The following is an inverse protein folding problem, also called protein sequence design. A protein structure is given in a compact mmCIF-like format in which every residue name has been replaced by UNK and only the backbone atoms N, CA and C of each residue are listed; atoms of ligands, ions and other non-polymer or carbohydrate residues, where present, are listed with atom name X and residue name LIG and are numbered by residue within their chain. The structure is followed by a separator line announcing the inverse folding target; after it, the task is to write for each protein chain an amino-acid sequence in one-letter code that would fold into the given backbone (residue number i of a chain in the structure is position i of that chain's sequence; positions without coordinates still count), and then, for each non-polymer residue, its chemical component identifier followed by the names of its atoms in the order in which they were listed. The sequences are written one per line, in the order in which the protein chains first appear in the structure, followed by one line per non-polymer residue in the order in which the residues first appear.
data_IF_400540246775
#
_entry.id   IF_400540246775
#
_cell.length_a   1.000
_cell.length_b   1.000
_cell.length_c   1.000
_cell.angle_alpha   90.00
_cell.angle_beta   90.00
_cell.angle_gamma   90.00
#
_symmetry.space_group_name_H-M   'P 1'
#
loop_
_entity.id
_entity.type
_entity.pdbx_description
1 polymer ?
#
# COMPACT_ATOMS: atom_id res chain seq x y z
N UNK A 1 -20.47 3.19 -11.19
CA UNK A 1 -19.78 1.75 -10.68
C UNK A 1 -18.96 2.48 -9.12
N UNK A 2 -19.11 1.44 -8.29
CA UNK A 2 -18.60 1.89 -7.10
C UNK A 2 -17.47 0.69 -6.64
N UNK A 3 -15.93 1.21 -6.71
CA UNK A 3 -15.30 0.29 -6.65
C UNK A 3 -14.84 0.26 -4.97
N UNK A 4 -14.28 -0.83 -4.58
CA UNK A 4 -13.78 -1.25 -3.47
C UNK A 4 -11.87 -0.87 -3.53
N UNK A 5 -11.89 -0.06 -2.77
CA UNK A 5 -10.39 0.25 -2.32
C UNK A 5 -10.05 -0.26 -1.71
N UNK A 6 -8.42 -0.91 -1.87
CA UNK A 6 -8.14 -2.00 -0.35
C UNK A 6 -6.81 -1.27 0.21
N UNK A 7 -6.36 -0.83 1.63
CA UNK A 7 -4.88 -0.68 1.48
C UNK A 7 -4.38 -1.65 2.73
N UNK A 8 -3.14 -2.42 2.55
CA UNK A 8 -2.53 -2.93 3.28
C UNK A 8 -1.16 -2.94 3.49
N UNK A 9 -0.08 -2.75 4.50
CA UNK A 9 0.95 -2.76 4.92
C UNK A 9 1.23 -4.29 5.23
N UNK A 10 2.39 -4.96 4.81
CA UNK A 10 2.50 -6.15 4.58
C UNK A 10 3.13 -6.82 6.04
N UNK A 11 3.93 -6.08 6.32
CA UNK A 11 5.24 -6.17 7.41
C UNK A 11 6.35 -6.99 6.90
N UNK A 12 6.33 -7.19 5.69
CA UNK A 12 7.43 -7.67 4.96
C UNK A 12 6.37 -10.02 4.93
N UNK A 13 5.60 -9.59 5.34
CA UNK A 13 4.90 -11.06 5.55
C UNK A 13 5.06 -11.49 6.49
N UNK A 14 5.55 -10.95 7.33
CA UNK A 14 5.37 -11.02 9.19
C UNK A 14 3.87 -11.08 9.49
N UNK A 15 4.09 -11.83 10.89
CA UNK A 15 2.68 -12.06 11.68
C UNK A 15 3.34 -11.14 12.66
N UNK A 16 2.18 -10.77 13.94
CA UNK A 16 2.09 -9.95 14.88
C UNK A 16 1.73 -10.87 16.11
N UNK A 17 2.50 -10.96 17.06
CA UNK A 17 4.21 -10.81 17.13
C UNK A 17 4.79 -11.97 16.05
N UNK A 18 6.17 -11.09 15.50
CA UNK A 18 6.67 -11.67 14.43
C UNK A 18 7.08 -13.23 14.71
N UNK A 19 6.99 -14.02 13.54
CA UNK A 19 7.47 -15.42 13.39
C UNK A 19 8.49 -15.90 12.98
N UNK A 20 8.87 -16.79 12.67
CA UNK A 20 9.57 -17.70 12.13
C UNK A 20 9.66 -17.86 10.70
N UNK A 21 8.43 -17.73 9.98
CA UNK A 21 7.51 -17.89 8.94
C UNK A 21 7.15 -17.29 8.38
N UNK A 22 6.68 -17.05 7.02
CA UNK A 22 6.76 -16.02 6.05
C UNK A 22 4.90 -16.26 5.94
N UNK A 23 4.63 -15.24 5.69
CA UNK A 23 3.08 -15.54 5.64
C UNK A 23 2.67 -14.32 4.53
N UNK A 24 3.12 -14.49 3.64
CA UNK A 24 3.17 -13.09 2.74
C UNK A 24 1.84 -13.63 1.61
N UNK A 25 2.07 -14.66 0.94
CA UNK A 25 1.41 -15.62 0.15
C UNK A 25 -0.19 -15.84 0.75
N UNK A 26 -0.42 -15.81 2.23
CA UNK A 26 -1.32 -16.04 2.56
C UNK A 26 -2.18 -14.53 2.81
N UNK A 27 -1.17 -14.14 2.96
CA UNK A 27 -1.62 -11.67 3.50
C UNK A 27 -2.42 -11.49 1.98
N UNK A 28 -1.78 -11.76 0.76
CA UNK A 28 -2.16 -11.74 -0.43
C UNK A 28 -3.34 -12.27 -0.61
N UNK A 29 -3.51 -14.03 -0.47
CA UNK A 29 -4.76 -14.27 -0.55
C UNK A 29 -5.83 -14.29 -0.08
N UNK A 30 -5.43 -13.90 1.09
CA UNK A 30 -7.01 -13.43 2.54
C UNK A 30 -7.00 -11.70 1.91
N UNK A 31 -6.35 -10.88 1.47
CA UNK A 31 -6.03 -9.45 1.29
C UNK A 31 -7.35 -9.42 -0.52
N UNK A 32 -7.27 -10.61 -1.22
CA UNK A 32 -8.14 -10.55 -2.70
C UNK A 32 -9.56 -11.54 -2.46
N UNK A 33 -9.80 -12.17 -1.59
CA UNK A 33 -10.36 -12.96 -1.00
C UNK A 33 -12.29 -12.83 -1.41
N UNK A 34 -12.01 -11.43 -1.19
CA UNK A 34 -13.32 -11.21 -1.89
C UNK A 34 -13.50 -9.64 -2.59
N UNK A 35 -12.69 -10.12 -3.43
CA UNK A 35 -12.75 -9.65 -4.93
C UNK A 35 -12.81 -7.85 -4.72
N UNK A 36 -11.72 -7.39 -4.00
CA UNK A 36 -11.60 -5.91 -4.21
C UNK A 36 -11.43 -5.79 -5.58
N UNK A 37 -11.58 -4.26 -5.90
CA UNK A 37 -11.39 -3.47 -7.34
C UNK A 37 -9.74 -3.01 -7.39
N UNK A 38 -9.39 -3.08 -6.45
CA UNK A 38 -7.98 -1.97 -6.24
C UNK A 38 -7.64 -2.46 -4.78
N UNK A 39 -6.01 -3.13 -4.73
CA UNK A 39 -5.54 -3.17 -3.53
C UNK A 39 -3.95 -2.70 -3.26
N UNK A 40 -3.81 -2.34 -2.41
CA UNK A 40 -2.43 -0.74 -2.50
C UNK A 40 -1.95 -1.71 -1.35
N UNK A 41 -0.66 -2.39 -1.90
CA UNK A 41 -0.26 -2.99 -0.81
C UNK A 41 1.98 -1.96 -0.44
N UNK A 42 1.82 -2.23 0.81
CA UNK A 42 3.45 -1.66 1.04
C UNK A 42 3.95 -2.45 1.98
N UNK A 43 5.39 -2.47 2.06
CA UNK A 43 6.60 -3.20 2.45
C UNK A 43 7.00 -4.80 2.02
N UNK A 44 6.18 -4.90 0.47
CA UNK A 44 6.61 -5.93 -0.16
C UNK A 44 8.61 -6.03 -0.22
N UNK A 45 8.94 -7.67 -0.24
CA UNK A 45 9.92 -8.12 -0.61
C UNK A 45 10.03 -7.72 -1.82
N UNK A 46 11.02 -7.37 -2.62
CA UNK A 46 11.42 -7.40 -3.59
C UNK A 46 11.03 -8.54 -4.63
N UNK A 47 11.20 -9.94 -3.83
CA UNK A 47 11.34 -10.98 -4.84
C UNK A 47 9.83 -11.19 -5.23
N UNK A 48 9.20 -10.88 -4.52
CA UNK A 48 7.38 -11.55 -4.18
C UNK A 48 6.83 -10.41 -5.41
N UNK A 49 7.11 -9.81 -6.04
CA UNK A 49 6.68 -8.75 -6.85
C UNK A 49 6.06 -9.98 -8.06
N UNK A 50 6.99 -10.60 -8.79
CA UNK A 50 7.29 -11.89 -9.33
C UNK A 50 5.82 -12.93 -9.30
N UNK A 51 5.62 -12.85 -8.00
CA UNK A 51 4.47 -13.91 -7.39
C UNK A 51 3.28 -13.33 -7.14
N UNK A 52 2.81 -12.08 -7.14
CA UNK A 52 1.58 -11.26 -6.86
C UNK A 52 0.75 -12.00 -7.91
N UNK A 53 0.95 -11.72 -8.92
CA UNK A 53 0.10 -11.90 -9.78
C UNK A 53 -0.62 -13.67 -9.77
N UNK A 54 0.19 -14.17 -9.94
CA UNK A 54 -0.06 -16.14 -9.89
C UNK A 54 -0.60 -16.49 -8.28
N UNK A 55 -0.67 -15.62 -7.02
CA UNK A 55 -1.29 -15.54 -6.33
C UNK A 55 -2.66 -15.12 -6.08
N UNK A 56 -3.08 -13.40 -6.67
CA UNK A 56 -4.37 -13.43 -6.62
C UNK A 56 -4.84 -13.24 -8.14
N UNK A 57 -4.62 -13.30 -9.19
CA UNK A 57 -5.17 -13.21 -10.37
C UNK A 57 -5.41 -11.81 -10.62
N UNK A 58 -4.62 -10.70 -9.93
CA UNK A 58 -4.94 -9.40 -10.55
C UNK A 58 -3.48 -8.79 -11.26
N UNK A 59 -3.89 -7.73 -12.02
CA UNK A 59 -3.09 -6.60 -12.65
C UNK A 59 -1.78 -6.25 -11.54
N UNK A 60 -0.55 -6.39 -11.76
CA UNK A 60 0.14 -5.97 -11.26
C UNK A 60 0.89 -4.36 -11.44
N UNK A 61 0.79 -3.44 -10.59
CA UNK A 61 1.88 -2.33 -10.77
C UNK A 61 2.67 -1.79 -10.21
N UNK A 62 4.13 -2.02 -9.91
CA UNK A 62 5.06 -2.18 -8.36
C UNK A 62 5.88 -1.54 -9.03
N UNK A 63 6.20 -0.69 -7.89
CA UNK A 63 6.97 0.49 -7.29
C UNK A 63 8.29 -0.17 -6.21
N UNK A 64 9.07 -0.24 -6.56
CA UNK A 64 10.50 -0.87 -6.07
C UNK A 64 11.16 0.39 -5.13
N UNK A 65 10.75 0.49 -3.94
CA UNK A 65 11.64 1.54 -3.02
C UNK A 65 13.22 1.36 -2.55
N UNK A 66 13.22 0.29 -2.52
CA UNK A 66 14.78 -0.38 -2.07
C UNK A 66 15.01 -1.58 -2.84
N UNK A 67 16.36 -1.32 -4.26
CA UNK A 67 16.52 -2.98 -4.38
C UNK A 67 17.66 -3.71 -3.65
N UNK A 68 16.92 -4.92 -4.05
CA UNK A 68 17.33 -5.94 -2.84
C UNK A 68 18.77 -6.09 -3.17
N UNK A 69 19.61 -6.06 -1.78
CA UNK A 69 21.12 -6.38 -1.77
C UNK A 69 21.32 -8.01 -2.05
N UNK A 70 20.69 -8.88 -1.76
CA UNK A 70 20.89 -10.67 -2.03
C UNK A 70 20.39 -10.94 -2.74
N UNK A 71 20.70 -11.89 -3.33
CA UNK A 71 19.82 -13.32 -4.48
C UNK A 71 18.65 -13.19 -4.05
N UNK A 72 17.69 -14.18 -4.74
CA UNK A 72 16.73 -13.81 -4.64
C UNK A 72 16.37 -15.41 -4.03
N UNK A 73 16.79 -16.78 -3.55
CA UNK A 73 17.35 -17.16 -2.80
C UNK A 73 17.18 -17.22 -1.48
N UNK A 74 18.39 -16.38 -0.94
CA UNK A 74 18.71 -15.96 0.36
C UNK A 74 17.85 -14.83 0.56
N UNK A 75 16.96 -13.83 -0.19
CA UNK A 75 16.12 -12.73 0.23
C UNK A 75 15.07 -13.50 0.92
N UNK A 76 14.45 -14.86 0.07
CA UNK A 76 13.44 -15.64 0.22
C UNK A 76 13.53 -16.16 2.13
N UNK A 77 14.91 -16.80 2.13
CA UNK A 77 15.03 -17.51 3.16
C UNK A 77 15.14 -15.93 4.26
N UNK A 78 15.61 -15.10 4.23
CA UNK A 78 15.68 -13.88 4.69
C UNK A 78 13.97 -13.73 5.45
N UNK A 79 13.81 -13.66 4.23
CA UNK A 79 11.80 -13.28 5.08
C UNK A 79 11.54 -14.13 5.85
N UNK A 80 12.05 -15.48 5.62
CA UNK A 80 10.87 -16.66 6.56
C UNK A 80 12.03 -16.40 7.64
N UNK A 81 13.21 -15.85 7.84
CA UNK A 81 13.98 -16.41 9.21
C UNK A 81 14.49 -15.53 9.87
N UNK A 82 14.03 -14.27 9.68
CA UNK A 82 14.82 -12.55 10.11
C UNK A 82 13.70 -12.39 10.32
N UNK A 83 13.58 -11.54 11.49
CA UNK A 83 12.58 -10.23 11.74
C UNK A 83 13.01 -8.94 12.39
N UNK A 84 14.14 -8.72 11.78
CA UNK A 84 14.92 -7.49 12.08
C UNK A 84 15.16 -6.51 11.09
N UNK A 85 15.76 -5.16 11.74
CA UNK A 85 16.10 -4.09 10.95
C UNK A 85 16.58 -4.59 9.47
N UNK A 86 18.00 -5.32 9.35
CA UNK A 86 18.46 -5.95 8.24
C UNK A 86 17.48 -6.27 6.87
N UNK A 87 16.36 -6.63 7.44
CA UNK A 87 15.13 -7.75 6.46
C UNK A 87 15.35 -7.05 5.04
N UNK A 88 14.70 -5.14 5.07
CA UNK A 88 14.44 -4.51 4.01
C UNK A 88 15.74 -4.55 3.27
N UNK A 89 16.48 -4.17 3.57
CA UNK A 89 18.21 -4.15 2.89
C UNK A 89 18.28 -5.49 2.52
N UNK A 90 18.16 -6.19 2.89
CA UNK A 90 18.73 -7.65 2.07
C UNK A 90 17.55 -8.01 1.10
N UNK A 91 16.36 -7.91 1.19
CA UNK A 91 15.08 -8.36 0.60
C UNK A 91 15.34 -6.99 -0.47
N UNK A 92 15.27 -5.82 0.10
CA UNK A 92 14.74 -4.51 -0.56
C UNK A 92 13.05 -4.59 -0.49
N UNK A 93 12.53 -3.70 -0.52
CA UNK A 93 11.14 -2.73 -0.16
C UNK A 93 11.01 -2.50 -1.20
N UNK A 94 9.24 -2.87 -1.51
CA UNK A 94 8.66 -2.13 -2.70
C UNK A 94 6.95 -2.03 -2.14
N UNK A 95 6.21 -1.09 -2.83
CA UNK A 95 4.88 -1.05 -3.00
C UNK A 95 4.34 -1.97 -4.48
N UNK A 96 3.06 -2.14 -4.49
CA UNK A 96 2.27 -2.64 -5.57
C UNK A 96 1.08 -2.24 -5.26
N UNK A 97 0.69 -1.65 -6.56
CA UNK A 97 -0.91 -1.92 -6.55
C UNK A 97 -1.26 -2.73 -7.80
N UNK A 98 -2.44 -3.43 -7.01
CA UNK A 98 -3.02 -4.22 -7.59
C UNK A 98 -4.66 -3.74 -7.87
N UNK A 99 -4.87 -4.52 -9.46
CA UNK A 99 -6.07 -4.39 -9.94
C UNK A 99 -6.36 -5.06 -10.49
N UNK A 100 -8.40 -5.55 -10.28
CA UNK A 100 -9.15 -6.46 -10.61
C UNK A 100 -8.95 -6.43 -12.36
N UNK A 101 -8.66 -7.65 -13.19
CA UNK A 101 -8.64 -7.84 -14.54
C UNK A 101 -9.41 -7.63 -15.47
N UNK A 102 -10.72 -7.09 -14.59
CA UNK A 102 -11.85 -6.92 -16.20
C UNK A 102 -12.21 -5.33 -15.65
N UNK A 103 -11.08 -4.43 -15.03
CA UNK A 103 -10.66 -3.15 -15.55
C UNK A 103 -9.40 -3.04 -16.17
N UNK A 104 -9.81 -1.95 -17.27
CA UNK A 104 -8.86 -1.34 -17.85
C UNK A 104 -7.90 -0.97 -16.65
N UNK A 105 -6.60 -0.81 -16.59
CA UNK A 105 -5.99 0.05 -15.54
C UNK A 105 -4.82 0.32 -16.42
N UNK A 106 -3.93 1.68 -16.44
CA UNK A 106 -2.67 2.06 -16.61
C UNK A 106 -1.57 2.42 -15.45
N UNK A 107 -0.59 1.93 -15.81
CA UNK A 107 0.20 2.52 -14.50
C UNK A 107 0.92 4.08 -15.05
N UNK A 108 1.18 4.82 -13.88
CA UNK A 108 1.17 6.43 -14.82
C UNK A 108 2.60 6.70 -13.94
N UNK A 109 3.41 5.67 -13.51
CA UNK A 109 4.84 5.96 -12.87
C UNK A 109 4.70 5.86 -11.39
N UNK A 110 6.17 6.98 -10.56
CA UNK A 110 6.26 6.98 -9.64
C UNK A 110 7.15 7.72 -9.16
N UNK A 111 7.31 8.49 -7.66
CA UNK A 111 7.62 9.96 -7.66
C UNK A 111 8.61 9.74 -6.11
N UNK A 112 9.43 10.28 -6.26
CA UNK A 112 10.34 10.21 -4.86
C UNK A 112 9.14 11.24 -3.98
N UNK A 113 9.06 10.79 -2.90
CA UNK A 113 8.28 11.73 -1.68
C UNK A 113 9.36 11.72 -0.45
N UNK A 114 10.30 10.97 0.12
CA UNK A 114 11.13 11.11 0.74
C UNK A 114 12.43 12.42 0.64
N UNK A 115 12.82 13.07 1.30
CA UNK A 115 13.82 14.39 1.16
C UNK A 115 15.09 13.20 0.97
N UNK A 116 16.08 14.06 0.10
CA UNK A 116 17.40 13.18 -0.19
C UNK A 116 18.30 13.17 1.12
N UNK A 117 18.99 11.73 1.07
CA UNK A 117 19.55 11.51 2.29
C UNK A 117 18.58 10.53 3.37
N UNK A 118 17.62 10.38 3.15
CA UNK A 118 16.34 10.29 4.23
C UNK A 118 16.50 8.12 3.08
N UNK A 119 15.71 7.36 3.57
CA UNK A 119 15.12 6.17 3.37
C UNK A 119 14.03 6.48 2.30
N UNK A 120 14.48 6.05 0.94
CA UNK A 120 13.59 6.51 0.25
C UNK A 120 12.12 6.24 -0.14
N UNK A 121 11.52 6.80 -0.49
CA UNK A 121 9.92 6.55 -0.19
C UNK A 121 9.28 7.15 -1.26
N UNK A 122 8.43 7.03 -1.81
CA UNK A 122 7.44 6.30 -2.79
C UNK A 122 6.32 6.47 -3.32
N UNK A 123 5.45 7.99 -4.00
CA UNK A 123 3.95 7.43 -4.40
C UNK A 123 4.30 6.44 -5.86
N UNK A 124 3.22 5.67 -5.91
CA UNK A 124 3.11 5.17 -6.99
C UNK A 124 1.55 5.68 -7.42
N UNK A 125 1.21 6.02 -8.96
CA UNK A 125 0.22 6.22 -9.30
C UNK A 125 -0.16 5.12 -10.67
N UNK A 126 -1.78 5.12 -10.43
CA UNK A 126 -2.61 4.22 -11.26
C UNK A 126 -3.53 4.56 -12.00
N UNK A 127 -4.20 4.47 -13.35
CA UNK A 127 -5.42 5.43 -13.42
C UNK A 127 -6.29 3.47 -14.03
N UNK A 128 -7.41 3.57 -13.25
CA UNK A 128 -8.26 2.52 -13.42
C UNK A 128 -9.90 3.44 -13.17
N UNK A 129 -11.08 2.74 -13.80
CA UNK A 129 -12.30 3.10 -14.04
C UNK A 129 -12.44 4.72 -14.06
N UNK A 130 -11.62 5.49 -14.31
CA UNK A 130 -12.05 6.85 -13.83
C UNK A 130 -12.09 7.25 -12.64
N UNK A 131 -10.75 6.60 -11.85
CA UNK A 131 -10.00 7.47 -10.92
C UNK A 131 -8.53 7.19 -10.58
N UNK A 132 -8.13 8.43 -10.29
CA UNK A 132 -6.59 7.83 -10.31
C UNK A 132 -6.03 7.90 -9.16
N UNK A 133 -5.49 6.48 -8.84
CA UNK A 133 -4.96 5.53 -7.64
C UNK A 133 -4.18 5.86 -7.38
N UNK A 134 -3.13 6.50 -6.38
CA UNK A 134 -1.73 6.37 -5.48
C UNK A 134 -1.50 6.04 -4.39
N UNK A 135 -0.97 5.15 -4.50
CA UNK A 135 -0.44 4.53 -3.86
C UNK A 135 1.09 4.96 -2.98
N UNK A 136 0.96 5.06 -1.46
CA UNK A 136 1.86 5.30 -0.92
C UNK A 136 2.55 4.84 0.35
N UNK A 137 3.77 4.49 0.62
CA UNK A 137 4.36 4.45 2.02
C UNK A 137 5.47 5.49 2.96
N UNK A 138 4.63 6.11 3.54
CA UNK A 138 5.37 7.14 4.05
C UNK A 138 6.84 7.12 5.29
N UNK A 139 7.29 7.82 5.58
CA UNK A 139 8.67 7.22 6.49
C UNK A 139 8.04 7.52 7.81
N UNK A 140 8.44 6.27 8.36
CA UNK A 140 8.06 6.08 10.14
C UNK A 140 8.89 7.34 10.96
N UNK A 141 8.46 8.60 11.18
CA UNK A 141 9.27 9.56 11.97
C UNK A 141 8.10 9.96 13.11
N UNK A 142 8.52 9.13 14.36
CA UNK A 142 7.20 9.65 15.40
C UNK A 142 7.60 10.62 15.96
N UNK A 143 8.79 11.02 16.31
CA UNK A 143 9.85 12.17 16.87
C UNK A 143 8.94 13.69 15.48
N UNK A 144 9.04 13.37 14.49
CA UNK A 144 8.55 14.81 13.49
C UNK A 144 7.47 14.57 12.66
N UNK A 145 5.99 14.54 13.23
CA UNK A 145 5.30 13.97 12.37
C UNK A 145 4.77 15.50 11.07
N UNK A 146 5.68 16.51 10.85
CA UNK A 146 6.21 17.16 9.70
C UNK A 146 6.63 16.37 8.65
N UNK A 147 7.71 15.43 8.73
CA UNK A 147 8.17 15.02 7.99
C UNK A 147 7.37 14.20 7.10
N UNK A 148 6.20 13.43 7.74
CA UNK A 148 5.15 12.63 7.12
C UNK A 148 4.51 13.25 6.78
N UNK A 149 3.97 14.93 7.00
CA UNK A 149 2.93 15.26 6.51
C UNK A 149 3.93 16.18 4.72
N UNK A 150 4.99 16.49 5.13
CA UNK A 150 5.33 16.79 4.01
C UNK A 150 5.15 15.93 2.67
N UNK A 151 5.50 14.44 3.15
CA UNK A 151 5.89 13.57 2.41
C UNK A 151 4.52 13.29 1.53
N UNK A 152 3.20 12.77 2.64
CA UNK A 152 1.77 12.95 2.04
C UNK A 152 1.31 14.29 1.17
N UNK A 153 1.97 15.48 1.22
CA UNK A 153 1.36 16.72 0.57
C UNK A 153 1.86 16.71 -0.72
N UNK A 154 3.64 16.03 -0.85
CA UNK A 154 4.32 15.79 -2.37
C UNK A 154 3.42 14.22 -2.88
N UNK A 155 2.86 13.43 -2.16
CA UNK A 155 2.31 12.50 -2.94
C UNK A 155 0.77 12.89 -3.64
N UNK A 156 0.29 14.07 -2.93
CA UNK A 156 -1.28 14.22 -3.20
C UNK A 156 -0.71 15.17 -4.20
N UNK A 157 -0.18 16.02 -4.31
CA UNK A 157 0.94 17.30 -5.38
C UNK A 157 1.51 16.17 -6.73
N UNK A 158 1.80 15.10 -6.35
CA UNK A 158 2.31 14.34 -7.62
C UNK A 158 0.82 14.06 -8.49
N UNK A 159 0.29 12.97 -7.61
CA UNK A 159 -1.22 12.53 -7.88
C UNK A 159 -2.23 13.68 -8.89
N UNK A 160 -2.34 14.86 -8.10
CA UNK A 160 -2.95 15.62 -8.50
C UNK A 160 -2.74 16.26 -9.87
N UNK A 161 -1.07 16.16 -10.06
CA UNK A 161 -0.85 16.50 -10.89
C UNK A 161 -0.37 15.69 -12.73
N UNK A 162 -0.76 14.28 -12.26
CA UNK A 162 -1.08 12.97 -13.31
C UNK A 162 -2.62 13.23 -13.75
N UNK A 163 -3.44 13.57 -12.54
CA UNK A 163 -4.96 13.79 -12.63
C UNK A 163 -5.83 14.22 -13.74
N UNK A 164 -6.04 14.37 -14.54
CA UNK A 164 -7.27 14.94 -15.89
C UNK A 164 -8.21 15.98 -14.90
N UNK A 165 -8.81 16.71 -15.33
CA UNK A 165 -9.61 18.00 -15.41
C UNK A 165 -10.89 16.90 -14.52
N UNK A 166 -11.25 17.04 -13.41
CA UNK A 166 -12.28 16.75 -12.71
C UNK A 166 -12.31 15.21 -12.25
N UNK A 167 -11.11 14.75 -12.37
CA UNK A 167 -11.15 13.26 -11.90
C UNK A 167 -10.76 13.00 -10.84
N UNK A 168 -11.45 12.27 -10.24
CA UNK A 168 -11.12 11.89 -8.73
C UNK A 168 -9.84 10.78 -8.86
N UNK A 169 -9.26 11.61 -6.98
CA UNK A 169 -8.02 10.91 -6.75
C UNK A 169 -8.11 10.20 -5.26
N UNK A 170 -7.71 9.01 -5.53
CA UNK A 170 -7.58 8.31 -4.22
C UNK A 170 -6.13 8.05 -3.76
N UNK A 171 -5.52 8.38 -2.54
CA UNK A 171 -4.60 8.46 -1.28
C UNK A 171 -4.79 7.04 -0.95
N UNK A 172 -4.01 5.98 -0.97
CA UNK A 172 -4.04 4.84 0.10
C UNK A 172 -2.39 4.66 0.27
N UNK A 173 -2.82 4.00 1.52
CA UNK A 173 -1.64 3.72 1.87
C UNK A 173 -1.31 4.00 3.37
N UNK A 174 0.29 3.15 3.93
CA UNK A 174 0.50 3.62 5.71
C UNK A 174 1.55 5.03 4.86
N UNK A 175 0.33 6.08 5.92
CA UNK A 175 0.97 7.53 6.03
C UNK A 175 1.82 7.78 7.61
N UNK A 176 1.91 6.66 8.11
CA UNK A 176 3.02 6.68 9.06
C UNK A 176 2.24 8.13 10.33
N UNK A 177 1.21 9.04 9.97
CA UNK A 177 0.52 9.87 10.70
C UNK A 177 -1.13 9.64 10.85
N UNK A 178 -1.41 9.96 11.75
CA UNK A 178 -2.76 9.82 12.12
C UNK A 178 -3.81 10.51 11.18
N UNK A 179 -3.11 11.70 11.58
CA UNK A 179 -3.64 13.06 10.02
C UNK A 179 -2.72 13.72 9.32
N UNK A 180 -2.47 13.35 8.30
CA UNK A 180 -1.89 13.63 6.87
C UNK A 180 -2.06 14.95 6.27
N UNK A 181 -3.01 15.87 7.12
CA UNK A 181 -2.97 17.21 7.23
C UNK A 181 -3.75 17.61 5.33
N UNK A 182 -4.05 16.71 4.58
CA UNK A 182 -4.72 16.80 3.39
C UNK A 182 -6.30 17.32 3.41
N UNK A 183 -6.77 18.76 4.03
CA UNK A 183 -7.53 19.20 3.94
C UNK A 183 -8.93 19.09 2.36
N UNK A 184 -8.11 18.83 1.54
CA UNK A 184 -9.13 18.42 0.22
C UNK A 184 -9.64 17.44 -0.09
N UNK A 185 -9.26 16.16 0.78
CA UNK A 185 -9.40 14.90 0.94
C UNK A 185 -10.74 14.68 2.05
N UNK A 186 -11.31 13.48 1.89
CA UNK A 186 -12.14 12.84 3.15
C UNK A 186 -11.45 12.82 4.53
N UNK A 187 -11.82 12.56 5.17
CA UNK A 187 -11.52 12.83 6.58
C UNK A 187 -10.22 11.52 6.47
N UNK A 188 -9.56 11.43 7.29
CA UNK A 188 -8.26 10.49 7.23
C UNK A 188 -8.82 9.33 8.73
N UNK A 189 -8.99 8.39 8.74
CA UNK A 189 -9.40 7.52 9.89
C UNK A 189 -8.97 7.35 11.69
N UNK A 190 -8.84 6.67 12.21
CA UNK A 190 -8.17 6.77 13.54
C UNK A 190 -7.04 6.11 13.55
N UNK A 191 -6.51 5.55 12.34
CA UNK A 191 -4.87 5.13 12.38
C UNK A 191 -3.55 5.57 11.56
N UNK A 192 -2.81 5.14 11.09
CA UNK A 192 -2.08 5.72 10.36
C UNK A 192 -1.79 5.11 8.63
N UNK A 193 -3.10 3.66 8.67
CA UNK A 193 -3.04 3.51 7.27
C UNK A 193 -4.44 4.45 6.74
N UNK A 194 -4.99 4.98 5.98
CA UNK A 194 -5.81 5.60 5.25
C UNK A 194 -5.79 5.15 3.73
N UNK A 195 -7.14 5.70 3.26
CA UNK A 195 -7.79 5.58 2.04
C UNK A 195 -8.36 6.33 1.75
N UNK A 196 -7.90 7.41 0.94
CA UNK A 196 -8.34 9.38 1.13
C UNK A 196 -8.90 9.70 0.05
N UNK A 197 -9.86 10.18 -0.10
CA UNK A 197 -10.79 10.51 -1.44
C UNK A 197 -10.94 12.31 -1.43
N UNK A 198 -10.79 12.50 -3.20
CA UNK A 198 -10.75 14.16 -3.48
C UNK A 198 -11.30 14.05 -4.83
N UNK A 199 -12.56 14.56 -4.62
CA UNK A 199 -13.22 14.76 -6.31
C UNK A 199 -14.18 13.77 -6.36
N UNK A 200 -14.76 12.93 -5.48
CA UNK A 200 -15.38 11.76 -5.95
C UNK A 200 -16.60 11.30 -3.68
N UNK A 201 -17.52 10.34 -4.18
CA UNK A 201 -18.42 10.33 -2.67
C UNK A 201 -17.57 8.94 -2.70
N UNK A 202 -17.58 8.78 -1.53
CA UNK A 202 -17.01 7.42 -0.77
C UNK A 202 -17.82 7.05 0.50
N UNK A 203 -17.34 6.07 0.81
CA UNK A 203 -18.10 5.13 2.45
C UNK A 203 -16.74 5.81 3.05
N UNK A 204 -17.68 5.67 4.36
CA UNK A 204 -16.37 5.61 5.80
C UNK A 204 -15.79 4.79 5.53
N UNK A 205 -14.05 4.96 5.88
CA UNK A 205 -13.53 4.32 6.18
C UNK A 205 -13.57 3.05 7.22
N UNK A 206 -13.22 1.85 6.54
CA UNK A 206 -13.52 0.54 7.07
C UNK A 206 -12.27 -0.25 7.56
N UNK A 207 -11.90 0.01 8.87
CA UNK A 207 -10.76 -0.90 9.26
C UNK A 207 -10.99 -2.21 9.89
N UNK A 208 -10.18 -3.60 9.01
CA UNK A 208 -10.16 -4.55 9.41
C UNK A 208 -9.99 -5.20 11.21
N UNK A 209 -10.79 -5.83 11.70
CA UNK A 209 -11.31 -6.47 12.98
C UNK A 209 -9.78 -7.43 12.72
N UNK A 210 -9.22 -7.95 14.03
CA UNK A 210 -8.09 -8.61 14.27
C UNK A 210 -8.33 -9.76 14.02
N UNK A 211 -9.74 -10.23 13.85
CA UNK A 211 -10.06 -11.69 14.11
C UNK A 211 -10.81 -11.58 12.36
N UNK A 212 -10.66 -10.72 11.76
CA UNK A 212 -10.68 -10.96 9.58
C UNK A 212 -9.40 -11.17 9.58
N UNK A 213 -8.13 -10.84 9.97
CA UNK A 213 -6.53 -11.41 9.62
C UNK A 213 -5.90 -12.27 10.79
N UNK A 214 -6.79 -13.35 11.46
CA UNK A 214 -6.22 -14.30 12.11
C UNK A 214 -6.03 -16.02 11.05
N UNK A 215 -5.16 -15.87 11.19
CA UNK A 215 -4.57 -17.44 10.86
C UNK A 215 -4.01 -18.00 11.80
N UNK A 216 -4.34 -19.54 11.59
CA UNK A 216 -3.90 -20.73 12.48
C UNK A 216 -3.24 -19.70 14.25
N UNK A 217 -4.48 -18.90 14.56
CA UNK A 217 -3.75 -18.46 15.96
C UNK A 217 -2.45 -17.11 16.00
N UNK A 218 -2.51 -16.51 14.22
CA UNK A 218 -1.61 -15.78 14.67
C UNK A 218 -2.12 -14.62 13.90
N UNK A 219 -2.00 -13.51 14.31
CA UNK A 219 -2.78 -12.24 13.81
C UNK A 219 -1.75 -11.81 12.48
N UNK A 220 -2.40 -11.34 11.25
CA UNK A 220 -1.34 -11.13 10.10
C UNK A 220 -1.04 -9.52 10.16
N UNK A 221 0.35 -9.54 9.64
CA UNK A 221 0.78 -8.31 9.98
C UNK A 221 0.43 -7.13 11.08
N UNK A 222 1.23 -6.16 11.35
CA UNK A 222 0.91 -5.28 12.67
C UNK A 222 0.03 -3.86 12.44
N UNK A 223 -0.06 -3.77 11.11
CA UNK A 223 -0.99 -3.31 10.37
C UNK A 223 -2.35 -3.41 9.94
N UNK A 224 -3.69 -3.08 10.45
CA UNK A 224 -4.88 -3.96 9.71
C UNK A 224 -4.77 -3.19 8.50
N UNK A 225 -5.70 -4.00 7.21
CA UNK A 225 -6.28 -3.56 6.33
C UNK A 225 -7.67 -2.31 6.38
N UNK A 226 -7.43 -1.61 5.45
CA UNK A 226 -8.13 -0.52 5.65
C UNK A 226 -9.26 -0.38 4.03
N UNK A 227 -10.20 -0.08 4.22
CA UNK A 227 -10.64 -0.15 3.04
C UNK A 227 -12.10 0.58 2.58
N UNK A 228 -12.49 1.48 1.26
CA UNK A 228 -13.83 2.12 1.59
C UNK A 228 -13.92 1.97 0.45
N UNK A 229 -15.65 2.15 -0.12
CA UNK A 229 -15.97 1.92 -1.99
C UNK A 229 -16.11 3.82 -1.80
N UNK A 230 -15.21 3.46 -3.29
CA UNK A 230 -15.26 4.92 -3.82
C UNK A 230 -16.26 5.20 -5.43
N UNK A 231 -16.77 6.19 -5.51
CA UNK A 231 -17.77 5.97 -6.81
C UNK A 231 -16.80 6.82 -8.11
N UNK A 232 -16.45 5.56 -9.17
CA UNK A 232 -15.88 5.86 -10.24
C UNK A 232 -17.22 6.95 -10.79
N UNK A 233 -16.25 7.76 -11.96
CA UNK A 233 -16.85 8.05 -13.27
C UNK A 233 -16.68 7.27 -13.75
N UNK A 234 -18.31 7.32 -15.13
CA UNK A 234 -18.65 6.58 -15.78
C UNK A 234 -17.67 6.33 -17.35
#
# INVERSE_FOLDING_TARGET
MRLLVRSWNLFHGNADPPRRRGYLRAMVELATADDPDVLCLQELPVWALRRLEPWCGMQVFPAVTRPPLASRPVSRWVTRSHHGLFRSGLTGQANATLVERSHAAVGLGSERISEPGREQRLVSCVRVAGLLIANLHATNDFRDPAVTRAEASRAAAFAEGLARPDEPVVLAGDFNVTNPGLGAYSRPGAGIDHVLVRGAEASPLEVWPVARRMQNGVVLSDHPPVELRVRGQR
#
